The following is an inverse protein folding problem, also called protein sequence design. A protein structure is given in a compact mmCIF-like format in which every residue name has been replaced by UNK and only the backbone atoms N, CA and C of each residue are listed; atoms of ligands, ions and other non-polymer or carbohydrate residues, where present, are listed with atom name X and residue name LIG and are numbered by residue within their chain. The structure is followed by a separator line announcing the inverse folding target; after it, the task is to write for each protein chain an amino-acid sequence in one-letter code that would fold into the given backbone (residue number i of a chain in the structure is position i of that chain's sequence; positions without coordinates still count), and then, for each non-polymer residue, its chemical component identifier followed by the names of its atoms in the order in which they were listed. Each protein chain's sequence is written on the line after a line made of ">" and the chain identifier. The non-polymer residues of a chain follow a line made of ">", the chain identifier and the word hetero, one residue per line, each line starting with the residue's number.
data_IF_945155833462
#
_entry.id   IF_945155833462
#
_cell.length_a   1.000
_cell.length_b   1.000
_cell.length_c   1.000
_cell.angle_alpha   90.00
_cell.angle_beta   90.00
_cell.angle_gamma   90.00
#
_symmetry.space_group_name_H-M   'P 1'
#
loop_
_entity.id
_entity.type
_entity.pdbx_description
1 polymer ?
#
# COMPACT_ATOMS: atom_id res chain seq x y z
N UNK A 1 -5.10 6.17 5.80
CA UNK A 1 -5.66 7.40 6.20
C UNK A 1 -4.81 8.14 5.97
N UNK A 2 -3.53 7.85 6.46
CA UNK A 2 -2.76 9.15 6.97
C UNK A 2 -1.59 9.37 4.81
N UNK A 3 -1.54 8.36 4.41
CA UNK A 3 -1.30 9.30 3.14
C UNK A 3 -2.02 9.81 2.11
N UNK A 4 -3.48 9.62 2.17
CA UNK A 4 -4.09 10.16 1.75
C UNK A 4 -4.20 11.73 2.44
N UNK A 5 -4.32 11.74 4.01
CA UNK A 5 -4.24 13.11 4.49
C UNK A 5 -3.40 14.06 3.85
N UNK A 6 -2.29 13.08 3.54
CA UNK A 6 -0.74 14.12 3.25
C UNK A 6 -0.85 14.41 1.77
N UNK A 7 -1.50 13.88 0.90
CA UNK A 7 -1.61 14.33 -0.49
C UNK A 7 -2.92 15.38 -0.71
N UNK A 8 -3.83 15.00 -0.11
CA UNK A 8 -5.05 16.16 0.53
C UNK A 8 -4.44 17.35 0.66
N UNK A 9 -3.71 17.77 1.79
CA UNK A 9 -3.19 18.83 2.51
C UNK A 9 -1.96 19.20 1.65
N UNK A 10 -1.19 18.47 0.62
CA UNK A 10 -0.45 19.18 -0.42
C UNK A 10 -1.46 19.51 -1.80
N UNK A 11 -2.36 19.96 -1.83
CA UNK A 11 -2.99 19.81 -2.83
C UNK A 11 -3.80 19.07 -3.76
N UNK A 12 -3.48 17.49 -3.55
CA UNK A 12 -4.22 16.14 -4.42
C UNK A 12 -5.29 16.61 -4.22
N UNK A 13 -5.56 15.28 -4.29
CA UNK A 13 -7.25 14.73 -3.77
C UNK A 13 -7.44 13.19 -3.78
N UNK A 14 -8.82 12.75 -3.14
CA UNK A 14 -8.95 11.50 -2.50
C UNK A 14 -10.20 10.72 -4.11
N UNK A 15 -10.12 9.74 -4.65
CA UNK A 15 -11.26 9.58 -5.32
C UNK A 15 -11.27 7.59 -4.94
N UNK A 16 -12.65 7.29 -5.21
CA UNK A 16 -12.81 5.78 -5.37
C UNK A 16 -12.30 5.19 -6.68
N UNK A 17 -11.12 4.37 -5.75
CA UNK A 17 -10.50 3.35 -7.06
C UNK A 17 -11.64 2.74 -7.43
N UNK A 18 -11.15 2.87 -9.31
CA UNK A 18 -11.98 2.46 -10.27
C UNK A 18 -11.72 1.35 -11.28
N UNK A 19 -12.11 0.78 -11.68
CA UNK A 19 -11.52 0.04 -13.04
C UNK A 19 -11.59 0.29 -14.15
N UNK A 20 -10.42 0.23 -14.85
CA UNK A 20 -9.96 1.61 -15.95
C UNK A 20 -10.85 1.32 -17.33
N UNK A 21 -11.51 0.17 -17.46
CA UNK A 21 -12.48 -0.14 -18.50
C UNK A 21 -13.50 -0.43 -18.50
N UNK A 22 -14.25 -1.09 -17.28
CA UNK A 22 -15.85 -0.77 -16.79
C UNK A 22 -16.43 0.09 -15.95
N UNK A 23 -15.26 0.88 -15.34
CA UNK A 23 -15.70 2.00 -14.26
C UNK A 23 -15.83 1.57 -12.93
N UNK A 24 -16.16 -0.27 -13.19
CA UNK A 24 -16.85 -0.50 -11.44
C UNK A 24 -15.70 -0.23 -10.60
N UNK A 25 -16.81 -0.27 -9.28
CA UNK A 25 -15.46 0.10 -7.88
C UNK A 25 -14.53 -1.29 -7.83
N UNK A 26 -13.09 -0.95 -7.50
CA UNK A 26 -12.11 -1.70 -7.25
C UNK A 26 -11.67 -1.11 -5.89
N UNK A 27 -10.96 -2.46 -5.32
CA UNK A 27 -10.45 -2.49 -4.31
C UNK A 27 -9.34 -3.28 -4.03
N UNK A 28 -8.09 -3.26 -3.39
CA UNK A 28 -7.40 -3.39 -2.66
C UNK A 28 -7.37 -4.10 -1.53
N UNK A 29 -7.25 -5.77 -1.51
CA UNK A 29 -7.37 -6.00 0.10
C UNK A 29 -6.23 -7.25 0.23
N UNK A 30 -6.04 -7.73 0.91
CA UNK A 30 -4.82 -8.82 0.82
C UNK A 30 -3.45 -8.55 0.74
N UNK A 31 -2.52 -9.51 0.59
CA UNK A 31 -0.83 -9.32 0.33
C UNK A 31 -1.13 -9.51 -0.84
N UNK A 32 -0.42 -8.15 -1.36
CA UNK A 32 0.04 -8.57 -3.39
C UNK A 32 1.19 -7.81 -3.21
N UNK A 33 2.35 -7.45 -4.30
CA UNK A 33 3.71 -6.89 -4.22
C UNK A 33 2.88 -5.42 -4.84
N UNK A 34 4.13 -4.93 -4.54
CA UNK A 34 4.16 -3.36 -5.02
C UNK A 34 5.78 -3.36 -6.11
N UNK A 35 5.58 -2.58 -7.20
CA UNK A 35 6.14 -2.13 -8.02
C UNK A 35 7.02 -1.01 -8.20
N UNK A 36 8.42 -0.86 -8.30
CA UNK A 36 8.95 0.81 -8.70
C UNK A 36 8.54 1.21 -9.54
N UNK A 37 8.31 2.28 -9.75
CA UNK A 37 8.47 3.30 -11.06
C UNK A 37 9.88 3.40 -11.08
N UNK A 38 10.03 3.73 -12.39
CA UNK A 38 11.59 4.36 -12.88
C UNK A 38 11.93 5.47 -12.65
N UNK A 39 13.16 5.80 -11.08
CA UNK A 39 13.16 6.64 -10.72
C UNK A 39 14.42 7.42 -11.17
N UNK A 40 15.04 8.25 -11.71
CA UNK A 40 15.90 8.87 -12.29
C UNK A 40 17.34 8.76 -11.21
N UNK A 41 16.59 8.75 -10.18
CA UNK A 41 17.23 9.36 -8.83
C UNK A 41 17.68 8.14 -7.87
N UNK A 42 18.62 7.81 -7.34
CA UNK A 42 19.13 6.59 -6.46
C UNK A 42 18.40 7.05 -5.27
N UNK A 43 17.15 6.78 -5.37
CA UNK A 43 16.38 6.53 -3.91
C UNK A 43 16.76 5.04 -2.98
N UNK A 44 17.25 4.95 -2.11
CA UNK A 44 17.70 4.02 -1.86
C UNK A 44 16.49 3.03 -1.38
N UNK A 45 15.40 3.39 -0.71
CA UNK A 45 13.72 2.92 -1.15
C UNK A 45 13.82 2.38 -2.14
N UNK A 46 14.08 2.00 -3.77
CA UNK A 46 13.80 1.89 -4.99
C UNK A 46 14.98 0.04 -4.89
N UNK A 47 15.92 0.45 -4.07
CA UNK A 47 16.75 -0.61 -4.20
C UNK A 47 16.29 -2.19 -3.25
N UNK A 48 15.28 -1.68 -2.29
CA UNK A 48 14.75 -2.15 -1.72
C UNK A 48 13.38 -2.75 -2.40
N UNK A 49 12.65 -2.32 -3.18
CA UNK A 49 11.59 -2.92 -3.93
C UNK A 49 11.98 -3.24 -5.54
N UNK A 50 13.56 -3.75 -5.85
CA UNK A 50 13.68 -3.95 -6.73
C UNK A 50 13.66 -5.74 -7.04
N UNK A 51 13.30 -6.63 -5.94
CA UNK A 51 12.83 -7.82 -5.85
C UNK A 51 11.07 -7.67 -5.46
N UNK A 52 10.50 -8.88 -5.68
CA UNK A 52 8.96 -9.06 -5.12
C UNK A 52 9.36 -8.24 -4.16
N UNK A 53 7.95 -7.74 -3.44
CA UNK A 53 7.84 -6.61 -2.58
C UNK A 53 6.44 -7.17 -1.71
N UNK A 54 6.01 -7.94 -1.42
CA UNK A 54 4.48 -8.35 -1.10
C UNK A 54 4.22 -7.84 0.38
N UNK A 55 2.92 -6.62 0.31
CA UNK A 55 2.60 -6.13 1.64
C UNK A 55 1.27 -5.96 1.84
N UNK A 56 0.71 -5.28 2.47
CA UNK A 56 -0.59 -5.72 3.15
C UNK A 56 -1.12 -4.44 2.14
N UNK A 57 -2.58 -4.97 1.59
CA UNK A 57 -3.18 -3.91 1.28
C UNK A 57 -4.96 -4.11 1.32
N UNK A 58 -4.91 -2.77 1.91
CA UNK A 58 -6.58 -2.44 2.23
C UNK A 58 -7.76 -1.10 2.60
N UNK A 59 -7.44 -1.03 1.05
CA UNK A 59 -8.19 0.14 0.78
C UNK A 59 -8.83 0.48 -0.66
N UNK A 60 -9.95 0.70 -0.77
CA UNK A 60 -10.87 0.94 -2.01
C UNK A 60 -10.68 2.56 -2.40
N UNK A 61 -9.93 3.09 -1.87
CA UNK A 61 -9.77 4.53 -2.75
C UNK A 61 -8.46 4.89 -3.29
N UNK A 62 -8.57 5.63 -3.84
CA UNK A 62 -6.85 6.10 -5.07
C UNK A 62 -6.65 7.28 -4.52
N UNK A 63 -5.52 7.66 -4.68
CA UNK A 63 -4.64 9.00 -4.44
C UNK A 63 -5.07 9.39 -5.89
N UNK A 64 -4.92 10.98 -5.48
CA UNK A 64 -5.01 11.54 -7.05
C UNK A 64 -3.61 12.56 -6.50
N UNK A 65 -2.27 12.29 -6.88
CA UNK A 65 -1.42 13.07 -6.66
C UNK A 65 -1.04 14.60 -6.81
N UNK A 66 -0.60 15.69 -5.67
CA UNK A 66 -0.57 16.60 -5.72
C UNK A 66 0.70 16.97 -7.46
N UNK A 67 1.13 17.73 -7.77
CA UNK A 67 2.06 17.99 -9.04
C UNK A 67 3.40 18.41 -8.09
N UNK A 68 3.52 18.58 -6.92
CA UNK A 68 4.62 18.32 -6.24
C UNK A 68 5.46 16.90 -5.54
N UNK A 69 4.56 16.29 -5.78
CA UNK A 69 4.30 14.95 -5.54
C UNK A 69 5.37 14.40 -6.51
N UNK A 70 6.18 12.79 -6.31
CA UNK A 70 6.95 12.30 -6.92
C UNK A 70 6.65 10.60 -6.74
N UNK A 71 5.99 10.25 -8.21
CA UNK A 71 5.64 8.59 -7.51
C UNK A 71 6.50 7.67 -7.40
N UNK A 72 6.99 7.12 -6.46
CA UNK A 72 7.75 5.89 -5.84
C UNK A 72 7.32 4.64 -6.84
N UNK A 73 6.12 3.89 -5.87
CA UNK A 73 5.90 2.84 -6.38
C UNK A 73 4.25 2.36 -6.47
N UNK A 74 4.06 1.68 -7.22
CA UNK A 74 2.50 0.90 -7.62
C UNK A 74 1.90 -0.30 -7.42
N UNK A 75 1.02 -1.00 -7.32
CA UNK A 75 0.77 -1.93 -7.27
C UNK A 75 0.02 -2.42 -8.68
N UNK A 76 -0.55 -3.52 -9.20
CA UNK A 76 -1.19 -3.78 -10.26
C UNK A 76 -2.63 -3.08 -10.24
N UNK A 77 -3.14 -3.11 -9.33
CA UNK A 77 -4.55 -2.27 -9.68
C UNK A 77 -4.59 -0.54 -9.16
N UNK A 78 -3.62 -0.36 -8.70
CA UNK A 78 -3.42 1.14 -7.93
C UNK A 78 -2.28 1.82 -8.01
N UNK A 79 -2.07 3.13 -8.88
CA UNK A 79 -1.21 3.69 -9.23
C UNK A 79 0.07 4.28 -8.02
N UNK A 80 -1.25 4.90 -7.08
CA UNK A 80 -0.51 5.43 -6.31
C UNK A 80 0.02 4.91 -4.71
N UNK A 81 0.44 3.99 -5.10
CA UNK A 81 0.99 2.88 -3.78
C UNK A 81 1.67 3.63 -3.06
N UNK A 82 3.16 4.30 -3.42
CA UNK A 82 4.25 5.04 -2.70
C UNK A 82 4.50 6.37 -3.07
N UNK A 83 5.13 6.85 -2.47
CA UNK A 83 5.16 8.74 -3.23
C UNK A 83 5.87 9.55 -2.11
N UNK A 84 6.22 10.54 -2.46
CA UNK A 84 6.87 11.82 -1.82
C UNK A 84 6.43 13.33 -2.01
N UNK A 85 6.62 13.97 -1.51
CA UNK A 85 6.24 15.17 -1.21
C UNK A 85 7.28 16.09 -0.87
N UNK A 86 8.15 16.60 -1.64
CA UNK A 86 9.72 17.16 -1.26
C UNK A 86 10.97 16.01 -0.80
N UNK A 87 11.45 16.10 0.35
CA UNK A 87 12.26 15.16 0.71
C UNK A 87 11.97 14.63 2.28
N UNK A 88 11.07 15.04 2.84
CA UNK A 88 10.70 14.14 3.92
C UNK A 88 9.60 13.93 4.31
N UNK A 89 8.76 14.06 3.28
CA UNK A 89 7.48 13.67 3.37
C UNK A 89 7.37 12.30 2.30
N UNK A 90 6.96 11.13 3.52
CA UNK A 90 6.09 9.93 2.37
C UNK A 90 4.84 9.73 2.70
N UNK A 91 3.97 9.12 1.60
CA UNK A 91 3.10 8.57 1.44
C UNK A 91 3.07 7.50 1.52
N UNK A 92 2.37 6.22 2.47
CA UNK A 92 2.23 4.83 1.79
C UNK A 92 0.60 4.60 2.10
N UNK A 93 0.20 4.42 1.28
CA UNK A 93 -1.29 3.38 0.67
C UNK A 93 -1.56 2.13 0.80
N UNK A 94 -0.55 1.27 0.96
CA UNK A 94 -0.13 0.00 1.59
C UNK A 94 0.05 0.09 3.22
N UNK A 95 0.59 -0.94 3.93
CA UNK A 95 0.98 -1.03 4.99
C UNK A 95 1.48 -2.26 5.63
N UNK A 96 2.65 -1.78 5.81
CA UNK A 96 4.34 -2.27 6.53
C UNK A 96 4.11 -2.38 7.76
N UNK A 97 3.37 -2.14 8.84
CA UNK A 97 3.54 -1.40 9.71
C UNK A 97 2.67 -2.79 10.59
N UNK A 98 2.12 -3.32 9.94
CA UNK A 98 1.36 -4.55 10.57
C UNK A 98 1.89 -6.06 11.38
N UNK A 99 1.12 -6.20 12.25
CA UNK A 99 1.19 -7.61 12.79
C UNK A 99 0.54 -8.33 12.60
N UNK A 100 0.28 -9.49 13.16
CA UNK A 100 -0.63 -10.69 12.65
C UNK A 100 -2.09 -10.38 13.84
N UNK A 101 -1.87 -9.99 14.86
CA UNK A 101 -2.94 -9.61 15.78
C UNK A 101 -3.95 -8.04 15.19
N UNK A 102 -3.45 -6.99 14.29
CA UNK A 102 -3.61 -6.63 13.90
C UNK A 102 -4.31 -7.27 12.50
N UNK A 103 -4.08 -7.70 11.65
CA UNK A 103 -4.49 -8.61 10.56
C UNK A 103 -5.96 -8.92 11.02
N UNK A 104 -5.43 -9.74 11.86
CA UNK A 104 -6.89 -10.77 12.60
C UNK A 104 -7.94 -9.91 13.02
N UNK A 105 -7.24 -8.40 13.56
CA UNK A 105 -8.49 -7.87 14.22
C UNK A 105 -9.21 -7.08 12.85
N UNK A 106 -8.80 -6.38 12.33
CA UNK A 106 -9.21 -6.24 10.80
C UNK A 106 -9.98 -7.31 10.07
N UNK A 107 -9.44 -8.64 10.15
CA UNK A 107 -10.54 -9.36 9.25
C UNK A 107 -11.88 -9.25 10.69
N UNK A 108 -12.12 -9.35 11.34
CA UNK A 108 -13.39 -9.36 12.10
C UNK A 108 -13.80 -8.24 12.48
N UNK A 109 -13.33 -7.19 11.76
CA UNK A 109 -14.15 -5.68 11.73
C UNK A 109 -14.43 -5.23 10.57
N UNK A 110 -14.29 -5.18 9.59
CA UNK A 110 -14.21 -5.27 8.57
C UNK A 110 -15.25 -6.30 7.11
N UNK A 111 -15.58 -7.76 7.54
CA UNK A 111 -16.19 -8.56 7.15
C UNK A 111 -16.98 -8.20 5.96
N UNK A 112 -18.14 -7.04 6.10
CA UNK A 112 -18.69 -6.51 5.03
C UNK A 112 -17.53 -5.75 3.87
N UNK A 113 -16.83 -5.27 4.11
CA UNK A 113 -15.80 -5.02 2.91
C UNK A 113 -14.81 -6.03 2.41
N UNK A 114 -14.52 -7.02 3.43
CA UNK A 114 -13.87 -8.26 2.55
C UNK A 114 -14.69 -9.40 2.16
N UNK A 115 -15.86 -9.58 1.90
CA UNK A 115 -16.93 -10.35 1.18
C UNK A 115 -17.50 -9.57 -0.23
N UNK A 116 -17.35 -8.26 0.15
CA UNK A 116 -17.48 -7.27 -1.38
C UNK A 116 -16.65 -7.34 -2.07
N UNK A 117 -15.19 -7.70 -1.72
CA UNK A 117 -14.05 -7.98 -2.41
C UNK A 117 -13.64 -9.02 -2.67
N UNK A 118 -13.87 -9.84 -1.70
CA UNK A 118 -13.25 -11.32 -2.39
C UNK A 118 -14.11 -12.60 -2.07
N UNK A 119 -15.59 -12.05 -1.75
CA UNK A 119 -16.72 -12.82 -1.78
C UNK A 119 -16.80 -13.55 -0.10
N UNK A 120 -17.14 -14.54 -0.69
CA UNK A 120 -17.88 -15.53 0.94
C UNK A 120 -16.67 -16.12 1.43
N UNK A 121 -15.46 -16.56 0.74
CA UNK A 121 -14.16 -17.28 1.20
C UNK A 121 -13.20 -16.48 1.56
N UNK A 122 -13.43 -14.68 1.45
CA UNK A 122 -12.73 -13.95 1.80
C UNK A 122 -11.60 -13.88 2.98
N UNK A 123 -12.63 -14.15 4.17
CA UNK A 123 -11.43 -14.18 5.19
C UNK A 123 -10.61 -14.94 5.70
N UNK A 124 -11.42 -16.48 4.89
CA UNK A 124 -10.28 -17.37 4.79
C UNK A 124 -9.39 -17.37 3.81
N UNK A 125 -9.12 -16.68 2.58
CA UNK A 125 -7.95 -16.11 1.93
C UNK A 125 -7.55 -15.60 2.57
N UNK A 126 -7.73 -14.27 3.32
CA UNK A 126 -6.98 -13.42 3.95
C UNK A 126 -6.01 -14.03 5.28
N UNK A 127 -6.88 -15.15 5.68
CA UNK A 127 -6.28 -15.73 6.88
C UNK A 127 -5.02 -16.88 6.28
N UNK A 128 -5.06 -17.31 4.93
CA UNK A 128 -4.55 -18.37 4.42
C UNK A 128 -2.88 -17.53 4.34
N UNK A 129 -2.85 -16.23 2.96
CA UNK A 129 -2.16 -15.09 2.50
C UNK A 129 -1.51 -14.30 3.93
N UNK A 130 -2.32 -14.23 5.81
CA UNK A 130 -1.38 -14.20 6.29
C UNK A 130 -0.51 -15.17 7.10
N UNK A 131 -0.77 -16.55 6.93
CA UNK A 131 0.23 -17.28 7.21
C UNK A 131 1.46 -17.48 6.18
N UNK A 132 1.10 -17.18 4.83
CA UNK A 132 1.99 -16.95 3.99
C UNK A 132 2.98 -16.11 4.00
N UNK A 133 2.47 -14.85 4.03
CA UNK A 133 3.29 -13.69 3.82
C UNK A 133 3.83 -13.00 5.03
N UNK A 134 2.96 -12.71 6.00
CA UNK A 134 3.20 -12.29 7.43
C UNK A 134 4.27 -12.21 7.93
N UNK A 135 4.77 -13.57 8.02
CA UNK A 135 6.26 -13.78 8.91
C UNK A 135 7.37 -13.95 8.03
N UNK A 136 7.36 -14.05 6.75
CA UNK A 136 8.94 -14.22 5.76
C UNK A 136 8.99 -12.94 5.16
N UNK A 137 7.80 -12.21 5.59
CA UNK A 137 7.86 -10.62 4.92
C UNK A 137 8.21 -9.66 6.00
N UNK A 138 8.35 -10.30 7.78
CA UNK A 138 8.77 -9.04 8.61
C UNK A 138 10.00 -8.22 8.63
N UNK A 139 11.18 -9.40 7.86
CA UNK A 139 12.71 -8.63 7.92
C UNK A 139 12.94 -7.59 6.56
N UNK A 140 12.39 -7.60 5.70
CA UNK A 140 11.87 -6.63 4.54
C UNK A 140 11.00 -5.56 5.23
N UNK A 141 9.97 -5.65 5.45
CA UNK A 141 9.35 -5.02 6.15
C UNK A 141 10.15 -3.73 7.05
N UNK A 142 10.67 -4.67 7.99
CA UNK A 142 11.32 -3.73 9.52
C UNK A 142 12.49 -2.58 8.58
N UNK A 143 13.58 -3.71 7.46
CA UNK A 143 14.12 -3.01 6.74
C UNK A 143 13.89 -1.79 5.92
N UNK A 144 12.94 -1.89 5.01
CA UNK A 144 12.19 -1.00 4.48
C UNK A 144 11.60 -0.01 5.65
N UNK A 145 11.11 0.01 6.44
CA UNK A 145 10.96 0.85 7.67
C UNK A 145 12.01 2.01 8.31
N UNK A 146 13.12 0.89 8.66
CA UNK A 146 13.95 1.34 9.21
C UNK A 146 14.63 2.61 7.68
N UNK A 147 15.09 2.02 6.79
CA UNK A 147 15.65 2.81 5.66
C UNK A 147 14.35 4.12 5.17
N UNK A 148 13.18 4.04 5.61
CA UNK A 148 12.01 5.40 5.63
C UNK A 148 13.05 6.32 6.49
N UNK A 149 12.87 5.70 7.73
CA UNK A 149 13.58 6.59 8.88
C UNK A 149 14.48 7.26 8.40
N UNK A 150 15.77 6.45 8.47
CA UNK A 150 16.93 7.41 7.67
C UNK A 150 16.78 8.19 6.87
N UNK A 151 15.90 8.29 6.03
CA UNK A 151 15.65 9.07 4.81
C UNK A 151 15.01 10.83 5.03
N UNK A 152 14.74 10.15 6.60
CA UNK A 152 13.90 11.82 7.61
C UNK A 152 14.50 12.21 8.26
N UNK A 153 15.73 11.53 8.46
CA UNK A 153 17.03 11.93 9.72
C UNK A 153 17.68 13.24 8.76
#
# INVERSE_FOLDING_TARGET
>A
MGAQLLAYAAGGDIEMLLEELSRQPLAEIGWDNIFPHSLENNCKLRTLLDLPFPVLHWHGDRIILPNTAELIASSCRCKEQLFSIGPLAYGLQFHVEIDEEMVNTWIKEDQKFISSVLGADGQFILKQQQKEFGSKTLASRLEFISTLFDLLS
#
